data_IF_828099846835
#
_entry.id   IF_828099846835
#
_cell.length_a   1.000
_cell.length_b   1.000
_cell.length_c   1.000
_cell.angle_alpha   90.00
_cell.angle_beta   90.00
_cell.angle_gamma   90.00
#
_symmetry.space_group_name_H-M   'P 1'
#
loop_
_entity.id
_entity.type
_entity.pdbx_description
1 polymer ?
#
# COMPACT_ATOMS: atom_id res chain seq x y z
N UNK A 1 22.49 5.33 -20.12
CA UNK A 1 21.44 5.68 -18.78
C UNK A 1 22.73 4.83 -18.01
N UNK A 2 23.35 5.96 -17.07
CA UNK A 2 24.36 5.37 -16.00
C UNK A 2 24.39 4.35 -15.04
N UNK A 3 24.54 3.44 -14.75
CA UNK A 3 24.47 2.28 -13.55
C UNK A 3 25.13 3.30 -12.71
N UNK A 4 24.33 4.05 -11.66
CA UNK A 4 24.65 4.83 -10.33
C UNK A 4 25.29 3.31 -9.86
N UNK A 5 26.25 3.87 -9.03
CA UNK A 5 26.60 3.09 -7.95
C UNK A 5 26.02 2.27 -6.91
N UNK A 6 25.67 1.24 -6.53
CA UNK A 6 24.88 0.76 -5.55
C UNK A 6 24.75 1.65 -4.46
N UNK A 7 26.11 2.60 -3.81
CA UNK A 7 25.94 3.52 -2.95
C UNK A 7 25.38 4.71 -2.97
N UNK A 8 25.32 4.85 -4.47
CA UNK A 8 24.87 6.21 -4.91
C UNK A 8 23.12 5.76 -5.28
N UNK A 9 22.87 4.94 -5.43
CA UNK A 9 21.47 4.24 -5.91
C UNK A 9 21.03 4.21 -3.62
N UNK A 10 21.49 3.58 -2.72
CA UNK A 10 21.06 3.60 -1.48
C UNK A 10 20.56 4.78 -0.71
N UNK A 11 21.74 5.68 -1.24
CA UNK A 11 21.36 7.14 -0.63
C UNK A 11 20.40 7.92 -1.29
N UNK A 12 20.17 7.91 -2.74
CA UNK A 12 18.89 8.30 -3.22
C UNK A 12 17.43 7.87 -2.52
N UNK A 13 17.23 6.35 -2.33
CA UNK A 13 16.61 5.60 -1.83
C UNK A 13 16.09 6.29 -0.21
N UNK A 14 17.17 6.53 0.27
CA UNK A 14 17.40 7.02 1.80
C UNK A 14 16.63 8.80 1.72
N UNK A 15 16.88 9.48 0.84
CA UNK A 15 16.50 10.59 0.28
C UNK A 15 15.50 11.14 -0.98
N UNK A 16 14.66 10.51 -1.17
CA UNK A 16 13.22 11.07 -2.00
C UNK A 16 12.74 12.07 -2.26
N UNK A 17 12.86 12.56 -1.55
CA UNK A 17 12.50 14.28 -1.84
C UNK A 17 13.24 15.51 -2.47
N UNK A 18 15.35 14.50 -2.04
CA UNK A 18 15.24 15.56 -3.10
C UNK A 18 16.11 15.57 -4.46
N UNK A 19 14.98 14.21 -5.15
CA UNK A 19 15.46 13.86 -6.37
C UNK A 19 14.77 14.64 -7.53
N UNK A 20 14.82 15.03 -8.30
CA UNK A 20 14.40 15.89 -9.90
C UNK A 20 12.81 14.68 -10.28
N UNK A 21 11.83 15.02 -10.71
CA UNK A 21 10.92 14.53 -11.70
C UNK A 21 11.78 13.48 -12.77
N UNK A 22 13.01 13.61 -13.05
CA UNK A 22 13.58 12.55 -14.39
C UNK A 22 14.43 11.46 -13.52
N UNK A 23 14.61 11.77 -12.24
CA UNK A 23 14.94 10.74 -11.28
C UNK A 23 14.26 10.24 -10.45
N UNK A 24 12.94 10.59 -10.40
CA UNK A 24 11.87 9.46 -9.59
C UNK A 24 11.43 8.66 -10.90
N UNK A 25 11.27 9.67 -12.54
CA UNK A 25 10.82 8.18 -13.05
C UNK A 25 11.59 7.28 -13.77
N UNK A 26 12.85 7.29 -14.05
CA UNK A 26 14.34 6.59 -13.51
C UNK A 26 14.15 5.51 -12.24
N UNK A 27 14.14 5.80 -11.07
CA UNK A 27 13.61 5.00 -10.41
C UNK A 27 12.45 3.87 -10.60
N UNK A 28 11.52 4.45 -10.46
CA UNK A 28 10.03 3.66 -10.51
C UNK A 28 10.58 3.26 -12.39
N UNK A 29 10.92 3.33 -13.52
CA UNK A 29 11.27 2.38 -14.15
C UNK A 29 12.16 1.17 -14.15
N UNK A 30 13.24 1.37 -12.97
CA UNK A 30 13.98 0.31 -12.20
C UNK A 30 13.23 -0.44 -11.19
N UNK A 31 12.42 -0.22 -10.81
CA UNK A 31 11.40 -0.85 -9.96
C UNK A 31 10.42 -2.06 -10.65
N UNK A 32 10.00 -0.85 -11.45
CA UNK A 32 8.96 -1.76 -12.84
C UNK A 32 10.24 -3.42 -13.51
N UNK A 33 10.95 -2.64 -13.67
CA UNK A 33 11.91 -3.58 -14.70
C UNK A 33 12.61 -4.61 -14.12
N UNK A 34 12.80 -5.04 -12.44
CA UNK A 34 12.70 -5.96 -11.95
C UNK A 34 11.29 -6.68 -11.32
N UNK A 35 10.12 -6.41 -11.68
CA UNK A 35 9.30 -7.46 -11.25
C UNK A 35 9.43 -7.87 -12.23
N UNK A 36 9.02 -9.86 -11.75
CA UNK A 36 9.23 -11.44 -12.55
C UNK A 36 8.15 -11.74 -12.42
N UNK A 37 7.67 -12.37 -13.44
CA UNK A 37 7.00 -12.93 -13.30
C UNK A 37 7.25 -14.67 -12.74
N UNK A 38 5.65 -15.04 -11.78
CA UNK A 38 6.14 -16.28 -10.52
C UNK A 38 7.08 -17.75 -11.52
N UNK A 39 7.66 -18.06 -10.62
CA UNK A 39 7.95 -19.06 -10.93
C UNK A 39 7.51 -20.43 -11.28
N UNK A 40 6.61 -20.92 -12.43
CA UNK A 40 6.29 -21.66 -13.07
C UNK A 40 6.27 -23.02 -12.43
N UNK A 41 8.15 -23.50 -12.32
CA UNK A 41 8.63 -24.72 -11.90
C UNK A 41 7.94 -24.98 -10.70
N UNK A 42 8.54 -23.98 -9.84
CA UNK A 42 8.12 -24.19 -7.98
C UNK A 42 6.78 -24.42 -7.96
N UNK A 43 5.68 -23.54 -8.46
CA UNK A 43 4.22 -23.35 -8.79
C UNK A 43 3.70 -25.27 -9.17
N UNK A 44 4.07 -25.58 -10.04
CA UNK A 44 4.00 -26.95 -10.53
C UNK A 44 4.40 -28.13 -9.68
N UNK A 45 5.68 -28.13 -8.76
CA UNK A 45 5.95 -28.54 -8.05
C UNK A 45 5.50 -28.69 -6.35
N UNK A 46 4.98 -27.45 -6.02
CA UNK A 46 3.64 -27.41 -5.36
C UNK A 46 2.44 -28.04 -5.58
N UNK A 47 2.07 -28.03 -6.55
CA UNK A 47 0.61 -28.38 -7.16
C UNK A 47 1.07 -30.44 -6.59
N UNK A 48 1.87 -31.21 -7.68
CA UNK A 48 2.33 -32.20 -7.53
C UNK A 48 2.05 -32.82 -5.88
N UNK A 49 3.13 -31.87 -5.29
CA UNK A 49 3.04 -31.94 -3.53
C UNK A 49 1.50 -32.01 -2.82
N UNK A 50 0.61 -31.12 -3.52
CA UNK A 50 -0.44 -31.18 -2.89
C UNK A 50 -1.49 -32.28 -3.52
N UNK A 51 -1.07 -32.80 -4.62
CA UNK A 51 -2.12 -33.72 -4.77
C UNK A 51 -1.75 -35.35 -4.39
N UNK A 52 0.14 -34.96 -3.74
CA UNK A 52 0.16 -36.50 -3.26
C UNK A 52 -0.58 -36.57 -1.70
N UNK A 53 -0.73 -35.74 -1.40
CA UNK A 53 -1.82 -35.67 0.42
C UNK A 53 -2.57 -36.37 0.44
N UNK A 54 -2.60 -37.33 1.45
CA UNK A 54 -4.27 -37.73 1.67
C UNK A 54 -5.42 -36.91 1.73
N UNK A 55 -5.81 -36.23 0.50
CA UNK A 55 -7.29 -35.93 0.82
C UNK A 55 -7.40 -36.41 -0.99
N UNK A 56 -8.70 -36.06 -1.29
CA UNK A 56 -9.12 -36.03 -3.04
C UNK A 56 -8.00 -34.94 -3.68
N UNK A 57 -8.20 -34.85 -4.96
CA UNK A 57 -7.47 -33.95 -5.57
C UNK A 57 -8.49 -32.66 -5.48
N UNK A 58 -7.59 -31.58 -5.61
CA UNK A 58 -8.37 -30.53 -5.35
C UNK A 58 -9.27 -30.02 -4.53
N UNK A 59 -9.50 -31.09 -3.57
CA UNK A 59 -10.41 -30.51 -2.50
C UNK A 59 -10.60 -29.72 -1.47
N UNK A 60 -9.52 -28.96 -1.81
CA UNK A 60 -8.96 -28.05 -0.98
C UNK A 60 -9.22 -26.50 -1.14
N UNK A 61 -9.87 -26.58 -2.73
CA UNK A 61 -10.59 -25.77 -3.45
C UNK A 61 -9.27 -24.10 -3.38
N UNK A 62 -9.78 -23.30 -3.07
CA UNK A 62 -8.71 -21.89 -2.91
C UNK A 62 -7.33 -22.09 -2.13
N UNK A 63 -7.57 -22.95 -1.30
CA UNK A 63 -6.37 -22.99 -0.25
C UNK A 63 -5.17 -23.56 -0.90
N UNK A 64 -5.17 -24.50 -2.10
CA UNK A 64 -4.14 -25.15 -2.91
C UNK A 64 -3.83 -23.91 -3.91
N UNK A 65 -5.10 -22.84 -4.72
CA UNK A 65 -4.23 -21.69 -5.43
C UNK A 65 -3.59 -21.01 -4.95
N UNK A 66 -4.03 -20.45 -3.74
CA UNK A 66 -3.14 -19.50 -2.97
C UNK A 66 -1.39 -20.52 -2.98
N UNK A 67 -1.59 -21.75 -2.37
CA UNK A 67 -0.75 -22.26 -2.28
C UNK A 67 0.52 -22.51 -2.97
N UNK A 68 0.03 -22.42 -4.44
CA UNK A 68 0.49 -22.72 -5.65
C UNK A 68 1.50 -21.23 -5.91
N UNK A 69 0.57 -20.35 -5.98
CA UNK A 69 1.03 -19.11 -6.18
C UNK A 69 1.75 -18.03 -5.39
N UNK A 70 2.11 -18.59 -4.05
CA UNK A 70 2.90 -18.72 -3.14
C UNK A 70 4.49 -19.53 -3.27
N UNK A 71 4.35 -20.59 -4.11
CA UNK A 71 5.65 -21.11 -4.19
C UNK A 71 6.18 -20.17 -5.31
N UNK A 72 5.19 -19.82 -6.56
CA UNK A 72 5.65 -19.46 -7.33
C UNK A 72 6.29 -18.14 -6.94
N UNK A 73 5.57 -16.99 -5.89
CA UNK A 73 6.49 -15.98 -5.58
C UNK A 73 7.74 -16.13 -4.53
N UNK A 74 7.86 -16.99 -4.11
CA UNK A 74 8.76 -17.59 -3.23
C UNK A 74 9.91 -18.07 -3.93
N UNK A 75 9.62 -18.49 -5.44
CA UNK A 75 10.46 -19.64 -6.08
C UNK A 75 10.77 -20.66 -5.46
N UNK A 76 10.11 -21.41 -4.41
CA UNK A 76 10.00 -22.69 -4.23
C UNK A 76 8.40 -23.82 -3.70
N UNK A 77 8.73 -24.90 -4.05
CA UNK A 77 8.08 -25.95 -3.55
C UNK A 77 7.57 -25.80 -1.94
N UNK A 78 8.29 -25.24 -1.37
CA UNK A 78 8.39 -24.88 -0.01
C UNK A 78 8.51 -23.62 0.77
N UNK A 79 7.28 -22.96 0.51
CA UNK A 79 7.29 -21.39 1.08
C UNK A 79 7.10 -21.21 2.13
N UNK A 80 7.61 -20.72 2.94
CA UNK A 80 7.96 -20.93 4.09
C UNK A 80 7.38 -19.12 4.44
N UNK A 81 6.80 -18.49 5.34
CA UNK A 81 6.22 -17.13 5.92
C UNK A 81 6.68 -17.23 7.25
N UNK A 82 7.93 -16.10 6.85
CA UNK A 82 8.97 -15.89 9.03
C UNK A 82 8.15 -14.96 9.70
N UNK A 83 7.91 -13.79 8.80
CA UNK A 83 7.16 -12.53 9.38
C UNK A 83 6.53 -11.90 8.77
N UNK A 84 5.46 -10.93 9.43
CA UNK A 84 4.49 -10.92 8.60
C UNK A 84 4.23 -9.20 9.06
N UNK A 85 4.05 -8.04 8.15
CA UNK A 85 3.95 -6.55 7.96
C UNK A 85 2.18 -6.26 7.61
N UNK A 86 1.47 -5.38 8.10
CA UNK A 86 0.92 -4.40 7.72
C UNK A 86 1.06 -3.14 7.05
N UNK A 87 1.33 -2.64 6.44
CA UNK A 87 1.57 -1.43 5.70
C UNK A 87 0.56 -0.24 5.81
N UNK A 88 0.47 0.43 6.91
CA UNK A 88 -0.59 1.28 6.77
C UNK A 88 -0.03 2.65 6.38
N UNK A 89 -0.53 2.85 5.37
CA UNK A 89 -0.41 4.51 4.83
C UNK A 89 -1.43 5.49 5.14
N UNK A 90 -1.46 6.26 5.72
CA UNK A 90 -2.26 7.43 6.39
C UNK A 90 -2.16 9.32 5.14
N UNK A 91 -3.12 9.64 5.09
CA UNK A 91 -3.22 10.64 4.20
C UNK A 91 -4.44 11.52 4.30
N UNK A 92 -4.60 12.84 3.85
CA UNK A 92 -5.44 13.50 4.00
C UNK A 92 -6.01 14.53 2.65
N UNK A 93 -7.33 14.46 2.40
CA UNK A 93 -8.14 14.44 1.26
C UNK A 93 -8.67 16.46 0.66
N UNK A 94 -7.94 16.96 0.06
CA UNK A 94 -8.67 18.03 -0.11
C UNK A 94 -10.05 17.91 -0.74
N UNK A 95 -10.78 17.15 -1.02
CA UNK A 95 -12.38 16.69 -1.86
C UNK A 95 -13.09 16.79 -0.56
N UNK A 96 -12.48 16.53 0.94
CA UNK A 96 -13.35 16.51 1.97
C UNK A 96 -13.75 17.54 2.56
N UNK A 97 -13.71 18.71 1.74
CA UNK A 97 -14.39 20.33 1.64
C UNK A 97 -15.67 20.31 0.86
N UNK A 98 -15.85 19.50 -0.02
CA UNK A 98 -17.49 19.05 -0.75
C UNK A 98 -18.43 18.23 -0.27
N UNK A 99 -17.63 17.94 1.20
CA UNK A 99 -18.76 17.39 1.96
C UNK A 99 -18.66 15.71 1.97
N UNK A 100 -17.93 15.40 1.17
CA UNK A 100 -18.00 13.74 0.66
C UNK A 100 -17.74 12.97 1.74
N UNK A 101 -17.68 13.61 3.10
CA UNK A 101 -18.04 12.58 4.44
C UNK A 101 -18.33 13.41 5.74
N UNK A 102 -19.30 12.76 6.17
CA UNK A 102 -19.95 12.45 7.43
C UNK A 102 -18.74 12.75 8.99
N UNK A 103 -17.51 12.71 8.49
CA UNK A 103 -16.19 12.27 10.05
C UNK A 103 -15.44 13.59 9.64
N UNK A 104 -15.22 14.49 10.38
CA UNK A 104 -14.38 15.29 10.37
C UNK A 104 -13.18 15.25 9.92
N UNK A 105 -12.41 15.93 9.42
CA UNK A 105 -11.15 15.58 8.87
C UNK A 105 -9.85 15.38 10.07
N UNK A 106 -10.06 16.03 10.86
CA UNK A 106 -9.21 15.36 12.29
C UNK A 106 -8.91 14.34 12.30
N UNK A 107 -9.97 13.53 12.63
CA UNK A 107 -10.42 11.97 12.93
C UNK A 107 -9.11 11.12 12.22
N UNK A 108 -8.47 11.49 10.98
CA UNK A 108 -6.97 10.71 10.42
C UNK A 108 -6.31 10.64 11.54
N UNK A 109 -5.50 12.48 11.81
CA UNK A 109 -4.82 11.94 12.88
C UNK A 109 -4.96 11.54 13.96
N UNK A 110 -6.27 11.26 14.51
CA UNK A 110 -6.30 10.46 15.73
C UNK A 110 -6.45 9.01 15.94
N UNK A 111 -6.82 8.44 14.80
CA UNK A 111 -6.63 6.94 14.14
C UNK A 111 -5.35 7.05 14.00
N UNK A 112 -4.53 7.26 13.31
CA UNK A 112 -2.98 7.27 13.27
C UNK A 112 -2.39 7.33 14.56
N UNK A 113 -2.76 8.23 15.75
CA UNK A 113 -2.20 7.79 16.69
C UNK A 113 -2.76 6.43 17.59
N UNK A 114 -3.79 6.32 17.03
CA UNK A 114 -4.09 4.55 17.72
C UNK A 114 -3.83 3.86 17.26
N UNK A 115 -3.37 3.50 15.98
CA UNK A 115 -2.36 2.64 15.01
C UNK A 115 -1.40 2.79 15.54
N UNK A 116 -0.32 4.00 16.04
CA UNK A 116 0.35 3.96 16.89
C UNK A 116 0.65 3.04 17.97
N UNK A 117 -0.46 3.70 18.99
CA UNK A 117 -0.65 3.12 20.01
C UNK A 117 -1.14 1.32 20.69
N UNK A 118 -1.39 1.22 19.33
CA UNK A 118 -1.62 -0.37 19.16
C UNK A 118 -3.27 -0.56 19.29
N UNK A 119 -4.06 -0.07 19.43
CA UNK A 119 -5.02 0.32 19.52
C UNK A 119 -6.09 -0.15 19.05
N UNK A 120 -6.52 -0.04 17.46
CA UNK A 120 -7.15 0.27 16.66
C UNK A 120 -7.35 -1.24 16.04
N UNK A 121 -8.52 -1.95 15.60
CA UNK A 121 -9.08 -3.13 15.08
C UNK A 121 -8.07 -3.62 14.32
N UNK A 122 -7.32 -2.82 13.21
CA UNK A 122 -6.38 -3.58 12.73
C UNK A 122 -5.29 -4.19 13.16
N UNK A 123 -4.69 -3.23 14.49
CA UNK A 123 -3.85 -3.53 15.43
C UNK A 123 -4.13 -4.90 16.16
N UNK A 124 -5.23 -4.89 16.89
CA UNK A 124 -5.94 -6.73 16.77
C UNK A 124 -5.51 -7.27 16.55
N UNK A 125 -5.86 -7.38 14.91
CA UNK A 125 -6.17 -8.56 13.87
C UNK A 125 -4.44 -8.61 13.66
N UNK A 126 -3.83 -7.94 13.40
CA UNK A 126 -2.41 -7.98 12.70
C UNK A 126 -2.06 -8.69 14.05
N UNK A 127 -2.01 -8.32 15.13
CA UNK A 127 -1.62 -9.35 16.52
C UNK A 127 -1.87 -10.58 16.50
N UNK A 128 -3.31 -10.86 16.56
CA UNK A 128 -4.15 -12.25 16.17
C UNK A 128 -3.41 -13.00 14.83
N UNK A 129 -3.11 -12.37 13.83
CA UNK A 129 -2.41 -13.03 12.72
C UNK A 129 -0.64 -13.19 13.02
N UNK A 130 -0.63 -12.38 14.16
CA UNK A 130 1.37 -12.97 14.06
C UNK A 130 2.03 -11.42 13.33
N UNK A 131 1.31 -10.14 13.12
CA UNK A 131 1.59 -9.31 11.50
C UNK A 131 1.88 -8.23 12.87
N UNK A 132 2.84 -7.24 12.22
CA UNK A 132 2.78 -5.84 12.92
C UNK A 132 2.59 -4.93 11.82
N UNK A 133 2.47 -3.79 12.61
CA UNK A 133 1.63 -2.64 11.64
C UNK A 133 2.61 -1.45 11.57
N UNK A 134 2.87 -1.08 10.47
CA UNK A 134 3.90 -0.52 10.43
C UNK A 134 2.99 1.27 9.28
N UNK A 135 3.12 1.81 10.61
CA UNK A 135 2.42 3.41 10.37
C UNK A 135 3.12 4.23 9.63
N UNK A 136 2.85 5.19 8.37
CA UNK A 136 3.59 5.47 7.55
C UNK A 136 2.70 6.92 7.26
N UNK A 137 2.88 8.25 7.72
CA UNK A 137 2.33 9.44 7.48
C UNK A 137 3.06 9.68 5.83
N UNK A 138 2.40 9.65 4.79
CA UNK A 138 2.55 10.14 3.15
C UNK A 138 1.56 11.50 2.91
N UNK A 139 0.51 11.95 3.58
CA UNK A 139 -0.02 13.24 3.66
C UNK A 139 -0.49 13.74 4.12
N UNK A 140 -0.93 13.77 5.70
CA UNK A 140 -1.76 14.10 6.87
C UNK A 140 -1.71 15.69 6.49
N UNK A 141 -2.88 16.64 7.21
CA UNK A 141 -3.17 17.78 7.18
C UNK A 141 -2.35 18.35 8.55
N UNK A 142 -2.35 17.94 9.78
CA UNK A 142 -2.21 18.13 10.90
C UNK A 142 -0.64 17.92 11.44
N UNK A 143 0.16 18.73 11.67
CA UNK A 143 1.41 18.46 11.85
C UNK A 143 1.35 17.42 13.30
N UNK A 144 2.63 16.20 13.15
CA UNK A 144 2.32 15.45 14.27
C UNK A 144 3.61 15.61 14.90
N UNK A 145 3.25 14.97 16.40
CA UNK A 145 4.32 15.15 17.43
C UNK A 145 4.54 13.09 17.26
N UNK A 146 5.60 12.99 17.56
CA UNK A 146 7.01 13.71 17.74
C UNK A 146 7.23 13.72 16.02
N UNK A 147 7.87 15.18 15.48
CA UNK A 147 7.81 15.67 13.83
C UNK A 147 8.33 14.53 13.28
N UNK A 148 9.43 13.35 13.44
CA UNK A 148 9.96 12.23 12.68
C UNK A 148 8.68 11.73 12.23
N UNK A 149 7.59 11.74 12.67
CA UNK A 149 6.67 11.14 12.25
C UNK A 149 6.09 11.14 11.01
N UNK A 150 6.56 12.55 10.21
CA UNK A 150 5.90 13.25 8.55
C UNK A 150 7.57 13.10 8.25
N UNK A 151 8.27 12.02 8.60
CA UNK A 151 9.76 11.86 8.01
C UNK A 151 9.37 11.57 5.84
N UNK A 152 8.57 10.83 5.75
CA UNK A 152 7.86 10.19 4.56
C UNK A 152 6.79 11.40 4.21
N UNK A 153 6.23 12.41 4.44
CA UNK A 153 5.09 13.34 4.59
C UNK A 153 5.53 13.85 3.08
N UNK A 154 4.50 14.02 2.12
CA UNK A 154 4.84 14.30 0.59
C UNK A 154 4.45 15.64 0.39
N UNK A 155 3.00 15.65 1.07
CA UNK A 155 2.23 17.28 1.04
C UNK A 155 1.08 17.14 2.25
N UNK A 156 1.00 18.10 2.65
CA UNK A 156 -0.09 18.45 3.81
C UNK A 156 -1.70 18.26 3.27
N UNK A 157 -1.85 17.03 3.02
CA UNK A 157 -3.32 16.67 2.66
C UNK A 157 -3.14 16.88 0.82
N UNK A 158 -3.92 16.04 -0.18
CA UNK A 158 -4.22 16.47 -1.40
C UNK A 158 -4.86 17.90 -1.77
N UNK A 159 -4.69 18.29 -2.88
CA UNK A 159 -5.48 19.44 -3.30
C UNK A 159 -6.89 18.69 -4.01
N UNK A 160 -7.93 19.64 -4.08
CA UNK A 160 -9.24 18.84 -4.01
C UNK A 160 -9.51 18.70 -5.45
N UNK A 161 -9.91 17.57 -5.59
CA UNK A 161 -10.48 16.92 -6.82
C UNK A 161 -11.21 17.25 -8.02
N UNK A 162 -12.23 18.36 -7.18
CA UNK A 162 -12.92 18.76 -8.09
C UNK A 162 -12.80 19.83 -8.67
N UNK A 163 -11.35 20.27 -8.28
CA UNK A 163 -11.57 22.27 -8.88
C UNK A 163 -10.12 21.80 -9.46
N UNK A 164 -9.65 20.18 -9.42
CA UNK A 164 -7.81 20.46 -10.47
C UNK A 164 -7.46 18.87 -10.00
N UNK A 165 -6.35 18.56 -10.49
CA UNK A 165 -5.27 17.50 -9.93
C UNK A 165 -4.99 17.85 -8.86
N UNK A 166 -5.33 16.30 -7.79
CA UNK A 166 -5.14 16.34 -6.19
C UNK A 166 -3.37 16.43 -6.09
N UNK A 167 -2.81 16.36 -6.51
CA UNK A 167 -1.16 16.40 -6.45
C UNK A 167 -0.55 16.67 -8.41
N UNK A 168 1.06 17.47 -7.78
CA UNK A 168 1.91 16.78 -9.14
C UNK A 168 2.38 15.66 -9.78
N UNK A 169 2.79 15.43 -10.77
CA UNK A 169 3.67 14.04 -11.12
C UNK A 169 4.46 13.88 -10.29
N UNK A 170 5.43 15.05 -9.79
CA UNK A 170 6.47 14.50 -9.10
C UNK A 170 5.81 14.11 -7.24
N UNK A 171 5.08 14.48 -6.86
CA UNK A 171 4.18 14.50 -5.85
C UNK A 171 4.30 12.73 -6.15
N UNK A 172 3.41 12.33 -6.88
CA UNK A 172 2.53 11.17 -7.51
C UNK A 172 3.74 10.11 -7.21
N UNK A 173 4.72 10.25 -8.31
CA UNK A 173 6.12 9.52 -7.61
C UNK A 173 6.68 9.44 -6.44
N UNK A 174 6.66 10.58 -6.01
CA UNK A 174 7.52 10.36 -4.71
C UNK A 174 6.50 9.54 -3.61
N UNK A 175 4.93 9.56 -4.03
CA UNK A 175 4.52 8.60 -3.14
C UNK A 175 4.66 7.02 -3.70
N UNK A 176 4.63 7.29 -4.92
CA UNK A 176 4.75 5.45 -5.25
C UNK A 176 6.21 4.65 -4.85
N UNK A 177 7.15 5.92 -4.41
CA UNK A 177 8.34 5.45 -4.22
C UNK A 177 8.71 5.29 -2.89
N UNK A 178 7.93 6.06 -2.46
CA UNK A 178 7.80 6.20 -0.76
C UNK A 178 7.23 4.57 -0.24
N UNK A 179 5.89 4.51 -0.49
CA UNK A 179 5.11 2.86 -0.65
C UNK A 179 6.58 1.82 -0.99
N UNK A 180 7.61 2.04 -2.11
CA UNK A 180 8.71 0.83 -2.58
C UNK A 180 9.63 1.06 -1.91
N UNK A 181 9.93 2.00 -1.09
CA UNK A 181 10.39 2.24 -0.16
C UNK A 181 10.62 1.55 1.18
N UNK A 182 9.43 1.89 1.71
CA UNK A 182 8.86 1.13 3.04
C UNK A 182 9.35 -0.20 3.14
N UNK A 183 8.39 -0.94 2.03
CA UNK A 183 8.42 -2.07 1.30
C UNK A 183 9.41 -2.72 1.54
N UNK A 184 10.62 -2.11 0.83
CA UNK A 184 12.14 -2.63 0.76
C UNK A 184 12.88 -2.55 1.98
N UNK A 185 12.85 -1.86 2.53
CA UNK A 185 13.11 -1.88 4.31
C UNK A 185 12.20 -2.67 5.09
N UNK A 186 11.13 -2.84 5.15
CA UNK A 186 10.60 -4.37 5.91
C UNK A 186 11.08 -5.13 5.54
N UNK A 187 11.54 -5.62 4.16
CA UNK A 187 11.47 -6.52 3.64
C UNK A 187 13.07 -7.18 4.45
N UNK A 188 13.89 -5.98 4.29
CA UNK A 188 14.66 -5.60 4.88
C UNK A 188 15.49 -6.12 6.13
N UNK A 189 13.86 -6.26 6.62
CA UNK A 189 13.97 -6.66 8.45
C UNK A 189 13.62 -7.85 8.55
N UNK A 190 13.54 -8.96 7.28
CA UNK A 190 13.54 -10.21 7.38
C UNK A 190 12.19 -10.51 7.14
N UNK A 191 10.66 -9.33 7.16
CA UNK A 191 9.55 -10.03 6.56
C UNK A 191 9.47 -10.33 5.31
N UNK A 192 8.36 -11.41 5.01
CA UNK A 192 8.19 -12.08 3.69
C UNK A 192 6.89 -12.32 3.23
N UNK A 193 5.84 -10.90 4.02
CA UNK A 193 4.76 -11.45 3.89
C UNK A 193 4.08 -9.87 4.09
N UNK A 194 3.47 -9.16 2.95
CA UNK A 194 3.46 -7.86 3.16
C UNK A 194 1.98 -8.00 2.71
N UNK A 195 1.15 -6.85 3.89
CA UNK A 195 -0.22 -6.69 3.65
C UNK A 195 -0.53 -4.80 3.72
N UNK A 196 -1.30 -4.48 2.80
CA UNK A 196 -1.08 -3.17 2.53
C UNK A 196 -2.50 -2.60 2.84
N UNK A 197 -2.70 -1.17 3.82
CA UNK A 197 -3.80 -0.68 4.69
C UNK A 197 -3.75 0.98 4.48
N UNK A 198 -4.72 1.61 4.61
CA UNK A 198 -4.54 2.63 4.27
C UNK A 198 -5.56 3.69 4.87
N UNK A 199 -5.32 5.01 5.80
CA UNK A 199 -6.43 5.69 6.30
C UNK A 199 -6.55 7.13 5.78
N UNK A 200 -7.80 7.88 5.80
CA UNK A 200 -7.74 9.00 5.03
C UNK A 200 -9.02 9.57 4.94
N UNK A 201 -9.47 10.47 5.88
CA UNK A 201 -11.13 11.08 5.68
C UNK A 201 -11.58 11.12 4.06
N UNK A 202 -12.53 10.74 3.41
CA UNK A 202 -12.72 11.10 2.38
C UNK A 202 -12.67 10.32 0.76
N UNK A 203 -11.31 9.79 1.63
CA UNK A 203 -10.32 8.56 0.35
C UNK A 203 -11.07 7.79 -0.33
N UNK A 204 -12.28 7.42 0.00
CA UNK A 204 -13.17 6.64 -1.00
C UNK A 204 -13.69 7.33 -2.21
N UNK A 205 -13.84 9.03 -2.33
CA UNK A 205 -14.05 9.63 -3.14
C UNK A 205 -13.06 9.18 -4.38
N UNK A 206 -11.64 9.76 -4.20
CA UNK A 206 -10.64 9.46 -4.94
C UNK A 206 -10.44 7.99 -5.36
N UNK A 207 -10.84 6.83 -4.02
CA UNK A 207 -10.69 5.44 -4.83
C UNK A 207 -11.93 5.38 -6.35
N UNK A 208 -13.37 6.16 -6.14
CA UNK A 208 -14.26 5.85 -6.79
C UNK A 208 -13.91 6.27 -8.05
N UNK A 209 -13.49 7.52 -8.03
CA UNK A 209 -12.99 8.24 -9.33
C UNK A 209 -12.23 7.62 -9.90
N UNK A 210 -10.47 6.61 -9.49
CA UNK A 210 -9.79 6.19 -10.13
C UNK A 210 -10.70 4.68 -10.82
N UNK A 211 -11.68 4.30 -10.06
CA UNK A 211 -11.89 2.82 -10.41
C UNK A 211 -12.64 3.16 -11.27
N UNK A 212 -13.72 4.64 -11.25
CA UNK A 212 -14.26 4.62 -12.50
C UNK A 212 -13.80 4.54 -14.06
N UNK A 213 -12.58 5.70 -13.58
CA UNK A 213 -11.52 6.07 -14.76
C UNK A 213 -10.98 4.57 -15.30
N UNK A 214 -10.60 3.72 -14.69
CA UNK A 214 -9.98 2.36 -15.27
C UNK A 214 -10.60 1.42 -15.47
N UNK A 215 -11.83 1.21 -15.24
CA UNK A 215 -12.75 0.23 -15.03
C UNK A 215 -13.92 0.86 -16.95
N UNK A 216 -13.98 2.02 -16.83
CA UNK A 216 -15.11 2.68 -17.91
C UNK A 216 -16.39 2.58 -17.30
N UNK A 217 -16.59 2.68 -15.85
CA UNK A 217 -18.00 2.32 -15.46
C UNK A 217 -18.24 3.83 -15.13
N UNK A 218 -19.79 3.70 -14.90
CA UNK A 218 -20.32 5.09 -14.32
C UNK A 218 -20.20 5.24 -12.90
N UNK A 219 -19.84 6.57 -12.71
CA UNK A 219 -19.87 6.98 -11.34
C UNK A 219 -20.71 6.22 -10.47
N UNK A 220 -21.87 6.37 -10.75
CA UNK A 220 -23.25 5.74 -10.30
C UNK A 220 -22.60 4.33 -9.65
N UNK A 221 -22.12 3.72 -10.31
CA UNK A 221 -21.98 1.81 -10.35
C UNK A 221 -21.06 1.87 -9.02
N UNK A 222 -20.02 2.90 -8.91
CA UNK A 222 -18.23 2.67 -8.30
C UNK A 222 -18.85 3.62 -6.91
N UNK A 223 -19.88 4.32 -6.89
CA UNK A 223 -20.02 5.45 -5.55
C UNK A 223 -20.33 4.49 -4.80
N UNK A 224 -20.22 4.50 -3.18
CA UNK A 224 -20.89 4.19 -2.14
C UNK A 224 -20.81 4.72 -0.94
N UNK A 225 -21.38 4.84 -0.07
CA UNK A 225 -21.80 5.68 1.64
C UNK A 225 -20.35 5.66 2.22
N UNK A 226 -19.17 5.02 1.52
CA UNK A 226 -18.11 5.28 2.65
C UNK A 226 -17.86 5.41 3.96
N UNK A 227 -18.11 6.36 5.24
CA UNK A 227 -18.38 6.59 6.18
C UNK A 227 -19.75 7.13 6.47
N UNK A 228 -20.53 6.47 6.21
CA UNK A 228 -21.35 6.38 6.94
C UNK A 228 -22.74 7.44 6.19
N UNK A 229 -22.29 8.32 4.93
CA UNK A 229 -23.09 9.38 4.02
C UNK A 229 -24.47 8.51 4.00
N UNK A 230 -25.97 8.97 4.13
CA UNK A 230 -27.17 8.89 4.05
C UNK A 230 -27.46 8.79 2.74
N UNK A 231 -28.13 8.53 1.77
CA UNK A 231 -28.50 7.91 0.17
C UNK A 231 -29.01 9.17 -0.30
N UNK A 232 -28.82 10.13 0.32
CA UNK A 232 -29.38 11.77 -0.51
C UNK A 232 -27.98 12.95 -0.58
N UNK A 233 -26.85 12.41 -0.06
CA UNK A 233 -25.50 12.72 -1.14
C UNK A 233 -24.81 12.95 -2.18
#
# INVERSE_FOLDING_TARGET
MANLKYHEQHELWQNLKKADLNVLESMLEEVIKGIQEPDQESAAAMQQRLDAKIKPVKSLGVLEDIARQLAGIYRTSHPHIKKKAVLLMAGDHGVVAEGVSAAPQEITAQMFYSFLGGKAGINILAQHAGAEVICTDVGMVPALNPPELMANRIKNGTDNIMHGPAMTRQEALLAILTGAKIARETISSGINLLATGEVGIGNTTPSSALIAVFTGNKVEDVTGSGTGLKDKA
#
